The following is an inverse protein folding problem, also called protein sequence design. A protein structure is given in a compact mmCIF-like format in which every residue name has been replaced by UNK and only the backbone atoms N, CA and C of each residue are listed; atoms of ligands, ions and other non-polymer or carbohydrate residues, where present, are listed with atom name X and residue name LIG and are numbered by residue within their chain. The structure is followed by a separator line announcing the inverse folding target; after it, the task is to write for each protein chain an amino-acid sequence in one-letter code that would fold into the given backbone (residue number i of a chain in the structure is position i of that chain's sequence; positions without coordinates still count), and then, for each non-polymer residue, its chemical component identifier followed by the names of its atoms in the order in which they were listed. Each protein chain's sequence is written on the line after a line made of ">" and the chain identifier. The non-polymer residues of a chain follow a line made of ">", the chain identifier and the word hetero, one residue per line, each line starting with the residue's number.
data_IF_519989270426
#
_entry.id   IF_519989270426
#
_cell.length_a   1.000
_cell.length_b   1.000
_cell.length_c   1.000
_cell.angle_alpha   90.00
_cell.angle_beta   90.00
_cell.angle_gamma   90.00
#
_symmetry.space_group_name_H-M   'P 1'
#
loop_
_entity.id
_entity.type
_entity.pdbx_description
1 polymer ?
#
# COMPACT_ATOMS: atom_id res chain seq x y z
N UNK A 1 -2.15 0.20 -34.60
CA UNK A 1 -2.89 0.83 -33.39
C UNK A 1 -3.99 -0.48 -33.11
N UNK A 2 -4.04 -1.37 -32.45
CA UNK A 2 -5.04 -2.32 -31.73
C UNK A 2 -5.73 -1.55 -31.34
N UNK A 3 -7.25 -1.47 -31.31
CA UNK A 3 -8.52 -0.65 -30.36
C UNK A 3 -8.39 -1.24 -29.09
N UNK A 4 -7.57 -1.17 -28.01
CA UNK A 4 -7.88 -1.02 -26.61
C UNK A 4 -9.54 -0.50 -26.25
N UNK A 5 -10.48 -0.83 -27.02
CA UNK A 5 -11.67 -0.10 -26.41
C UNK A 5 -12.03 -1.57 -25.52
N UNK A 6 -12.65 -0.86 -23.87
CA UNK A 6 -12.92 -2.04 -22.77
C UNK A 6 -14.25 -2.66 -23.61
N UNK A 7 -14.14 -3.97 -23.36
CA UNK A 7 -15.53 -4.48 -23.79
C UNK A 7 -16.92 -3.54 -22.81
N UNK A 8 -18.33 -3.58 -24.09
CA UNK A 8 -19.21 -2.39 -23.24
C UNK A 8 -19.83 -3.62 -21.83
N UNK A 9 -19.79 -3.03 -21.01
CA UNK A 9 -20.29 -2.88 -19.73
C UNK A 9 -21.86 -3.67 -19.78
N UNK A 10 -21.78 -4.21 -18.92
CA UNK A 10 -23.35 -5.20 -18.90
C UNK A 10 -23.69 -4.41 -17.80
N UNK A 11 -24.86 -4.39 -17.59
CA UNK A 11 -26.40 -4.02 -16.40
C UNK A 11 -25.94 -4.79 -14.94
N UNK A 12 -24.56 -5.65 -15.34
CA UNK A 12 -24.20 -6.16 -13.93
C UNK A 12 -23.07 -5.00 -13.33
N UNK A 13 -22.96 -4.92 -14.06
CA UNK A 13 -21.42 -3.69 -14.02
C UNK A 13 -21.57 -2.31 -13.60
N UNK A 14 -22.86 -2.33 -13.95
CA UNK A 14 -23.15 -0.49 -13.29
C UNK A 14 -22.92 -0.40 -11.66
N UNK A 15 -22.39 0.66 -11.34
CA UNK A 15 -22.93 1.01 -9.87
C UNK A 15 -24.17 1.66 -9.84
N UNK A 16 -24.80 1.04 -8.37
CA UNK A 16 -26.11 1.35 -8.43
C UNK A 16 -26.24 2.95 -8.30
N UNK A 17 -27.53 2.94 -8.86
CA UNK A 17 -27.25 4.92 -8.94
C UNK A 17 -28.05 5.01 -7.60
N UNK A 18 -27.31 6.09 -6.95
CA UNK A 18 -27.80 6.56 -5.70
C UNK A 18 -27.12 6.08 -4.36
N UNK A 19 -26.43 5.39 -4.10
CA UNK A 19 -25.79 4.60 -3.46
C UNK A 19 -24.53 4.55 -3.33
N UNK A 20 -23.37 5.43 -2.29
CA UNK A 20 -21.72 5.63 -2.67
C UNK A 20 -21.68 3.81 -2.03
N UNK A 21 -20.16 3.38 -3.42
CA UNK A 21 -20.18 2.16 -2.56
C UNK A 21 -19.45 1.99 -1.26
N UNK A 22 -19.62 1.34 -0.44
CA UNK A 22 -19.48 0.99 0.94
C UNK A 22 -18.30 0.45 1.31
N UNK A 23 -16.87 0.16 1.52
CA UNK A 23 -16.26 -0.38 1.50
C UNK A 23 -16.92 -2.04 2.20
N UNK A 24 -16.64 -2.98 1.52
CA UNK A 24 -17.04 -4.50 1.81
C UNK A 24 -16.58 -4.16 3.63
N UNK A 25 -17.50 -4.68 4.22
CA UNK A 25 -17.37 -5.49 5.47
C UNK A 25 -16.39 -6.45 5.95
N UNK A 26 -15.94 -6.04 7.17
CA UNK A 26 -14.69 -6.97 7.78
C UNK A 26 -13.86 -7.09 6.69
N UNK A 27 -13.34 -5.86 6.62
CA UNK A 27 -11.61 -6.14 5.26
C UNK A 27 -11.14 -4.61 6.15
N UNK A 28 -9.83 -4.80 6.65
CA UNK A 28 -9.07 -3.60 7.15
C UNK A 28 -9.47 -2.63 5.97
N UNK A 29 -9.18 -0.89 6.63
CA UNK A 29 -9.26 0.02 6.08
C UNK A 29 -7.61 0.28 6.63
N UNK A 30 -6.85 1.09 5.42
CA UNK A 30 -5.55 1.29 5.49
C UNK A 30 -5.45 3.19 5.34
N UNK A 31 -4.94 3.80 6.44
CA UNK A 31 -4.68 5.08 6.40
C UNK A 31 -3.58 5.64 6.11
N UNK A 32 -3.56 6.55 5.32
CA UNK A 32 -1.86 7.21 4.81
C UNK A 32 -2.12 8.44 4.96
N UNK A 33 -1.67 9.39 6.28
CA UNK A 33 -2.18 10.71 6.34
C UNK A 33 -0.80 11.34 5.80
N UNK A 34 -0.61 12.21 5.30
CA UNK A 34 0.35 13.07 4.45
C UNK A 34 0.03 14.48 4.91
N UNK A 35 1.46 14.93 4.81
CA UNK A 35 1.43 16.99 5.07
C UNK A 35 0.95 17.18 3.47
N UNK A 36 0.42 17.98 3.42
CA UNK A 36 -0.25 18.59 2.23
C UNK A 36 1.10 19.70 1.68
N UNK A 37 1.71 20.67 2.51
CA UNK A 37 2.40 21.64 2.65
C UNK A 37 3.98 20.97 1.95
N UNK A 38 3.88 19.52 2.17
CA UNK A 38 5.58 19.46 2.01
C UNK A 38 5.60 18.35 0.60
N UNK A 39 4.98 18.32 -0.15
CA UNK A 39 4.98 17.69 -1.23
C UNK A 39 4.64 16.07 -1.17
N UNK A 40 4.02 15.77 -0.74
CA UNK A 40 4.15 14.50 -0.38
C UNK A 40 2.92 13.45 -0.60
N UNK A 41 1.80 14.41 -2.02
CA UNK A 41 0.91 13.79 -2.02
C UNK A 41 1.26 12.44 -2.69
N UNK A 42 1.86 12.58 -3.98
CA UNK A 42 2.48 11.57 -5.15
C UNK A 42 3.02 10.37 -4.14
N UNK A 43 3.94 11.05 -3.16
CA UNK A 43 4.24 9.42 -2.12
C UNK A 43 2.99 8.55 -2.05
N UNK A 44 2.73 9.42 -1.15
CA UNK A 44 0.91 8.48 -0.56
C UNK A 44 0.22 7.70 -1.28
N UNK A 45 0.37 8.59 -2.70
CA UNK A 45 -0.56 8.06 -3.77
C UNK A 45 -0.02 6.91 -4.61
N UNK A 46 1.33 6.78 -4.63
CA UNK A 46 1.46 5.42 -4.83
C UNK A 46 1.92 4.46 -4.07
N UNK A 47 2.48 4.82 -2.46
CA UNK A 47 1.90 3.21 -2.13
C UNK A 47 0.57 3.07 -1.76
N UNK A 48 -0.51 4.14 -1.87
CA UNK A 48 -1.75 3.34 -1.67
C UNK A 48 -2.08 2.79 -2.82
N UNK A 49 -1.40 2.72 -4.38
CA UNK A 49 -1.48 1.94 -5.27
C UNK A 49 -0.86 0.65 -5.23
N UNK A 50 0.36 0.38 -4.69
CA UNK A 50 1.30 -0.59 -4.34
C UNK A 50 0.52 -1.11 -3.47
N UNK A 51 -0.16 -1.10 -2.47
CA UNK A 51 -1.19 -1.90 -1.35
C UNK A 51 -2.39 -2.16 -2.15
N UNK A 52 -2.87 -1.40 -2.97
CA UNK A 52 -4.06 -2.17 -3.44
C UNK A 52 -3.79 -3.32 -4.70
N UNK A 53 -2.60 -2.64 -5.41
CA UNK A 53 -2.53 -3.65 -6.44
C UNK A 53 -1.67 -5.27 -5.74
N UNK A 54 -1.16 -5.19 -4.31
CA UNK A 54 -0.67 -6.64 -3.94
C UNK A 54 -1.97 -7.19 -3.06
N UNK A 55 -2.75 -6.25 -2.44
CA UNK A 55 -3.58 -6.99 -1.12
C UNK A 55 -4.61 -7.10 -2.07
N UNK A 56 -5.06 -6.42 -3.18
CA UNK A 56 -6.93 -6.77 -3.65
C UNK A 56 -7.94 -6.89 -3.14
N UNK A 57 -8.18 -7.24 -2.75
CA UNK A 57 -9.75 -7.93 -2.33
C UNK A 57 -8.75 -8.52 -0.51
N UNK A 58 -8.17 -8.64 -0.26
CA UNK A 58 -7.65 -8.20 1.27
C UNK A 58 -7.75 -6.95 2.03
N UNK A 59 -8.07 -5.58 1.06
CA UNK A 59 -7.90 -4.51 1.62
C UNK A 59 -9.24 -3.82 1.45
N UNK A 60 -10.12 -3.87 2.39
CA UNK A 60 -11.58 -2.37 1.83
C UNK A 60 -11.35 -1.70 1.19
N UNK A 61 -10.77 -0.91 2.02
CA UNK A 61 -10.02 0.80 1.35
C UNK A 61 -8.68 1.15 1.46
N UNK A 62 -8.15 1.96 0.90
CA UNK A 62 -6.88 3.03 1.40
C UNK A 62 -7.38 4.41 1.43
N UNK A 63 -7.23 4.70 1.95
CA UNK A 63 -7.39 6.29 2.79
C UNK A 63 -6.37 7.31 2.38
N UNK A 64 -6.32 8.36 1.62
CA UNK A 64 -5.54 9.63 1.74
C UNK A 64 -6.03 10.58 2.72
N UNK A 65 -5.47 10.41 4.21
CA UNK A 65 -5.71 11.83 4.43
C UNK A 65 -5.07 13.02 5.06
N UNK A 66 -5.31 14.42 4.52
CA UNK A 66 -4.21 15.72 4.42
C UNK A 66 -4.12 15.67 6.00
N UNK A 67 -3.20 16.07 5.95
CA UNK A 67 -2.31 16.85 7.49
C UNK A 67 -1.24 17.68 6.70
N UNK A 68 -0.80 18.04 8.36
CA UNK A 68 0.19 19.48 8.09
C UNK A 68 1.78 18.95 9.13
N UNK A 69 2.26 20.01 9.40
CA UNK A 69 3.02 20.03 10.04
C UNK A 69 4.47 18.71 10.05
N UNK A 70 4.73 18.81 8.54
CA UNK A 70 5.16 17.48 8.91
C UNK A 70 4.82 16.00 8.77
N UNK A 71 4.16 15.86 8.81
CA UNK A 71 2.86 14.34 9.44
C UNK A 71 2.85 13.85 8.28
N UNK A 72 3.32 12.29 8.36
CA UNK A 72 3.75 11.27 7.62
C UNK A 72 3.78 9.85 8.01
N UNK A 73 2.36 9.27 8.02
CA UNK A 73 1.93 8.15 9.30
C UNK A 73 1.10 7.18 8.16
N UNK A 74 1.44 6.06 8.47
CA UNK A 74 0.21 4.80 7.83
C UNK A 74 -0.32 4.23 9.24
N UNK A 75 -1.67 4.05 9.24
CA UNK A 75 -2.54 3.42 9.82
C UNK A 75 -3.09 1.96 9.28
N UNK A 76 -3.46 0.79 10.17
CA UNK A 76 -4.14 0.00 9.18
C UNK A 76 -5.30 -0.35 10.67
N UNK A 77 -6.39 0.08 10.35
CA UNK A 77 -7.63 0.35 10.92
C UNK A 77 -7.35 1.37 12.18
N UNK A 78 -6.93 1.01 13.67
CA UNK A 78 -6.60 1.42 14.60
C UNK A 78 -5.16 1.72 15.04
N UNK A 79 -4.16 0.09 14.35
CA UNK A 79 -3.13 0.07 14.76
C UNK A 79 -1.65 0.81 13.30
N UNK A 80 -0.79 1.79 14.27
CA UNK A 80 0.33 2.35 13.77
C UNK A 80 1.16 1.20 13.11
N UNK A 81 0.55 0.97 11.38
CA UNK A 81 1.98 0.70 10.94
C UNK A 81 3.16 1.45 10.72
N UNK A 82 3.41 2.81 10.36
CA UNK A 82 4.35 3.86 10.04
C UNK A 82 4.50 4.99 10.78
N UNK A 83 5.26 5.26 10.82
CA UNK A 83 5.19 7.03 11.61
C UNK A 83 6.67 7.53 10.91
N UNK A 84 6.85 8.68 10.49
CA UNK A 84 7.45 9.44 10.04
C UNK A 84 9.09 9.79 10.94
N UNK A 85 8.66 10.56 12.00
CA UNK A 85 9.68 10.65 13.13
C UNK A 85 9.87 9.45 13.83
N UNK A 86 9.19 8.94 14.70
CA UNK A 86 9.55 7.41 15.09
C UNK A 86 10.35 6.05 14.11
N UNK A 87 9.84 5.96 12.97
CA UNK A 87 10.96 4.87 12.03
C UNK A 87 11.68 5.84 11.17
N UNK A 88 12.40 6.83 11.70
CA UNK A 88 13.31 7.62 10.76
C UNK A 88 13.03 7.75 9.05
N UNK A 89 11.52 8.03 8.69
CA UNK A 89 11.49 8.72 7.28
C UNK A 89 10.49 7.77 6.86
N UNK A 90 10.48 7.81 5.42
CA UNK A 90 9.13 6.62 4.64
C UNK A 90 9.73 5.63 4.64
N UNK A 91 9.02 4.62 4.90
CA UNK A 91 8.83 3.11 4.58
C UNK A 91 9.49 2.99 2.98
N UNK A 92 10.51 2.06 2.65
CA UNK A 92 10.54 1.68 1.81
C UNK A 92 9.75 0.60 1.63
N UNK A 93 8.81 0.50 0.58
CA UNK A 93 7.57 -0.02 -0.04
C UNK A 93 7.87 -1.89 -0.13
N UNK A 94 8.87 -2.39 0.39
CA UNK A 94 9.09 -3.93 0.59
C UNK A 94 8.35 -4.24 2.20
N UNK A 95 8.90 -3.29 3.09
CA UNK A 95 9.42 -2.96 4.40
C UNK A 95 7.45 -2.29 4.75
N UNK A 96 6.60 -1.67 4.14
CA UNK A 96 5.22 -1.36 4.03
C UNK A 96 4.48 -2.26 3.96
N UNK A 97 4.79 -3.21 2.66
CA UNK A 97 4.18 -4.88 2.13
C UNK A 97 3.79 -5.16 3.54
N UNK A 98 4.98 -5.86 3.73
CA UNK A 98 5.84 -7.03 5.39
C UNK A 98 4.75 -6.38 6.09
N UNK A 99 4.68 -5.10 6.63
CA UNK A 99 4.07 -4.71 7.59
C UNK A 99 2.36 -4.98 7.55
N UNK A 100 1.81 -4.21 6.62
CA UNK A 100 0.27 -4.67 6.53
C UNK A 100 0.05 -5.84 6.29
N UNK A 101 1.10 -6.88 5.43
CA UNK A 101 0.61 -8.79 5.70
C UNK A 101 0.96 -8.98 6.70
N UNK A 102 1.50 -8.52 7.97
CA UNK A 102 2.13 -9.19 8.97
C UNK A 102 0.31 -9.03 9.70
N UNK A 103 0.10 -8.00 10.04
CA UNK A 103 -1.32 -7.59 10.21
C UNK A 103 -2.72 -7.93 9.62
N UNK A 104 -2.60 -7.97 8.28
CA UNK A 104 -4.27 -8.35 7.80
C UNK A 104 -4.06 -9.97 7.04
N UNK A 105 -2.52 -10.46 6.53
CA UNK A 105 -2.96 -11.95 6.70
C UNK A 105 -1.38 -12.16 6.51
N UNK A 106 -0.76 -12.57 7.65
CA UNK A 106 0.38 -13.23 8.31
C UNK A 106 1.20 -14.35 7.52
N UNK A 107 0.36 -15.49 6.90
CA UNK A 107 0.42 -16.54 6.09
C UNK A 107 0.69 -16.36 4.90
N UNK A 108 0.27 -14.86 4.04
CA UNK A 108 0.65 -15.01 2.77
C UNK A 108 2.49 -14.99 2.22
N UNK A 109 2.13 -15.61 1.15
CA UNK A 109 3.52 -15.15 0.75
C UNK A 109 4.00 -14.01 -0.34
N UNK A 110 4.57 -12.95 -0.33
CA UNK A 110 4.62 -12.14 -1.12
C UNK A 110 5.66 -12.58 -1.90
N UNK A 111 6.37 -13.26 -2.18
CA UNK A 111 7.25 -13.65 -3.29
C UNK A 111 8.49 -12.79 -3.05
N UNK A 112 9.23 -12.36 -3.72
CA UNK A 112 10.11 -11.47 -4.07
C UNK A 112 10.22 -10.36 -3.32
N UNK A 113 9.26 -9.82 -2.51
CA UNK A 113 9.19 -9.03 -1.47
C UNK A 113 10.10 -9.87 0.06
N UNK A 114 9.85 -11.19 0.04
CA UNK A 114 9.96 -11.73 1.39
C UNK A 114 11.37 -12.50 1.00
N UNK A 115 12.07 -12.79 -0.62
CA UNK A 115 13.22 -13.10 -0.26
C UNK A 115 14.31 -12.07 -0.49
N UNK A 116 13.82 -10.74 -0.59
CA UNK A 116 15.03 -9.83 -0.43
C UNK A 116 15.57 -9.79 0.75
N UNK A 117 14.51 -9.71 1.65
CA UNK A 117 14.78 -9.75 3.33
C UNK A 117 16.25 -10.96 3.64
N UNK A 118 16.18 -11.56 2.80
CA UNK A 118 17.13 -13.32 2.93
C UNK A 118 17.97 -12.68 2.07
N UNK A 119 18.36 -12.06 1.69
CA UNK A 119 19.84 -11.89 0.46
C UNK A 119 21.70 -12.00 1.80
N UNK A 120 21.22 -13.05 1.90
CA UNK A 120 23.34 -13.84 2.18
C UNK A 120 24.42 -12.66 1.93
N UNK A 121 24.83 -12.67 3.13
CA UNK A 121 26.40 -12.09 3.54
C UNK A 121 27.54 -12.53 2.36
N UNK A 122 27.45 -13.15 1.17
CA UNK A 122 28.19 -13.90 0.46
C UNK A 122 28.44 -13.10 -0.42
N UNK A 123 27.70 -12.00 -0.78
CA UNK A 123 27.63 -11.61 -1.85
C UNK A 123 29.31 -10.24 -2.13
N UNK A 124 29.84 -10.09 -0.91
CA UNK A 124 30.36 -9.34 -0.59
C UNK A 124 32.15 -9.54 -0.98
N UNK A 125 32.55 -10.80 -1.21
CA UNK A 125 33.98 -11.30 -1.95
C UNK A 125 33.81 -11.28 -3.30
N UNK A 126 34.28 -10.11 -3.84
CA UNK A 126 35.12 -10.34 -5.15
C UNK A 126 36.26 -10.70 -5.15
N UNK A 127 36.90 -11.21 -6.51
CA UNK A 127 38.22 -12.02 -6.22
C UNK A 127 39.32 -11.09 -6.31
N UNK A 128 39.77 -11.09 -5.43
CA UNK A 128 41.32 -10.51 -5.18
C UNK A 128 42.44 -10.28 -6.01
N UNK A 129 43.07 -9.48 -7.04
CA UNK A 129 44.31 -9.71 -7.76
C UNK A 129 44.94 -10.35 -6.79
#
# INVERSE_FOLDING_TARGET
>A
MSDNAPPPATEADALPAGTPPVPAEGRPRIAITYCTQCNWLLRAGWMAQELLSTFRDAIGEVALIPGSGGAFAITCDDALIWERRRDGGFPDIKALKQRVRDRIEPGRDLGHVDRASREDPTSRQGPTP
#
